data_IF_882881112443
#
_entry.id   IF_882881112443
#
_cell.length_a   1.000
_cell.length_b   1.000
_cell.length_c   1.000
_cell.angle_alpha   90.00
_cell.angle_beta   90.00
_cell.angle_gamma   90.00
#
_symmetry.space_group_name_H-M   'P 1'
#
loop_
_entity.id
_entity.type
_entity.pdbx_description
1 polymer ?
#
# COMPACT_ATOMS: atom_id res chain seq x y z
N UNK A 1 -0.12 -14.71 13.80
CA UNK A 1 0.64 -13.46 14.56
C UNK A 1 -0.44 -12.65 14.92
N UNK A 2 -0.34 -11.46 15.90
CA UNK A 2 -1.18 -10.40 16.54
C UNK A 2 -0.32 -8.91 16.65
N UNK A 3 -0.48 -8.10 16.04
CA UNK A 3 0.00 -6.91 16.36
C UNK A 3 -0.86 -6.01 16.61
N UNK A 4 -0.95 -4.83 17.60
CA UNK A 4 -1.23 -4.17 17.84
C UNK A 4 -0.44 -3.11 17.82
N UNK A 5 -1.32 -2.14 16.79
CA UNK A 5 -0.80 -0.58 15.62
C UNK A 5 -1.27 0.03 16.66
N UNK A 6 -0.50 1.22 16.82
CA UNK A 6 -0.78 2.38 17.56
C UNK A 6 -0.39 3.81 16.84
N UNK A 7 -1.53 4.63 16.05
CA UNK A 7 -0.95 5.57 14.99
C UNK A 7 -1.33 6.20 15.96
N UNK A 8 0.11 7.53 15.75
CA UNK A 8 -0.01 8.87 16.12
C UNK A 8 -1.22 9.73 15.19
N UNK A 9 -1.46 11.17 15.29
CA UNK A 9 -2.73 11.75 14.81
C UNK A 9 -2.12 12.03 13.37
N UNK A 10 -2.89 11.60 12.24
CA UNK A 10 -2.83 12.08 10.33
C UNK A 10 -1.83 10.89 10.09
N UNK A 11 -1.60 10.03 10.85
CA UNK A 11 -0.62 8.46 11.07
C UNK A 11 -1.40 7.69 9.89
N UNK A 12 -0.44 7.33 9.09
CA UNK A 12 -0.94 6.77 7.84
C UNK A 12 0.11 5.34 8.06
N UNK A 13 -0.92 4.18 7.83
CA UNK A 13 -0.30 2.89 7.63
C UNK A 13 -0.23 3.07 5.85
N UNK A 14 0.47 3.00 4.80
CA UNK A 14 0.95 3.21 3.47
C UNK A 14 0.20 1.73 2.95
N UNK A 15 -0.26 1.99 1.77
CA UNK A 15 -0.83 0.94 0.77
C UNK A 15 -0.28 -0.39 0.84
N UNK A 16 -0.33 -1.27 1.23
CA UNK A 16 0.48 -2.48 0.97
C UNK A 16 -0.36 -3.89 0.81
N UNK A 17 -0.06 -4.82 0.27
CA UNK A 17 -0.79 -6.34 0.20
C UNK A 17 -0.23 -7.27 1.78
N UNK A 18 -1.47 -8.14 1.79
CA UNK A 18 -1.17 -9.26 2.58
C UNK A 18 -1.59 -10.39 1.92
N UNK A 19 -0.80 -11.67 1.49
CA UNK A 19 -0.89 -12.28 1.03
C UNK A 19 -1.56 -13.66 1.11
N UNK A 20 -2.28 -13.19 2.30
CA UNK A 20 -3.20 -14.38 3.59
C UNK A 20 -4.13 -13.50 4.16
N UNK A 21 -5.12 -13.91 4.53
CA UNK A 21 -5.99 -13.58 5.85
C UNK A 21 -5.39 -12.69 6.93
N UNK A 22 -6.09 -11.04 6.65
CA UNK A 22 -6.03 -10.44 7.77
C UNK A 22 -7.41 -10.15 8.77
N UNK A 23 -7.24 -10.31 9.97
CA UNK A 23 -8.21 -9.49 10.66
C UNK A 23 -7.99 -8.42 11.43
N UNK A 24 -8.78 -7.46 11.08
CA UNK A 24 -8.22 -6.06 11.42
C UNK A 24 -9.11 -5.22 12.69
N UNK A 25 -9.15 -5.40 13.24
CA UNK A 25 -10.33 -4.85 14.71
C UNK A 25 -9.83 -3.55 15.32
N UNK A 26 -10.78 -2.26 15.29
CA UNK A 26 -10.45 -0.97 15.82
C UNK A 26 -10.25 -1.10 17.02
N UNK A 27 -9.45 -0.63 17.94
CA UNK A 27 -9.49 -0.18 18.94
C UNK A 27 -9.49 0.93 19.68
N UNK A 28 -9.56 1.99 19.25
CA UNK A 28 -9.75 3.45 19.43
C UNK A 28 -9.00 3.96 18.95
N UNK A 29 -9.74 5.66 18.64
CA UNK A 29 -10.05 6.75 18.18
C UNK A 29 -10.68 6.18 16.66
N UNK A 30 -10.64 7.32 15.73
CA UNK A 30 -11.23 7.09 14.44
C UNK A 30 -9.67 6.80 13.30
N UNK A 31 -10.77 5.69 12.72
CA UNK A 31 -9.60 5.13 11.47
C UNK A 31 -10.40 5.24 10.17
N UNK A 32 -9.65 5.49 9.32
CA UNK A 32 -9.99 5.11 7.61
C UNK A 32 -9.62 4.09 7.21
N UNK A 33 -9.96 3.02 6.84
CA UNK A 33 -9.39 2.02 5.66
C UNK A 33 -9.97 2.00 4.11
N UNK A 34 -8.97 2.11 3.49
CA UNK A 34 -9.06 2.57 1.67
C UNK A 34 -8.91 1.24 1.08
N UNK A 35 -9.64 0.51 0.54
CA UNK A 35 -9.74 -0.95 -0.05
C UNK A 35 -9.07 -0.88 -1.53
N UNK A 36 -8.55 -1.67 -1.90
CA UNK A 36 -8.31 -1.23 -3.56
C UNK A 36 -8.15 -3.22 -4.12
N UNK A 37 -8.46 -3.50 -5.12
CA UNK A 37 -8.51 -4.73 -5.69
C UNK A 37 -7.31 -4.34 -7.07
N UNK A 38 -7.15 -5.69 -7.12
CA UNK A 38 -6.19 -5.53 -8.15
C UNK A 38 -6.85 -6.21 -9.63
N UNK A 39 -6.88 -5.44 -10.42
CA UNK A 39 -7.33 -5.92 -12.09
C UNK A 39 -7.01 -7.21 -12.59
N UNK A 40 -8.23 -8.51 -12.56
CA UNK A 40 -6.91 -9.15 -12.97
C UNK A 40 -6.49 -9.55 -14.29
N UNK A 41 -6.11 -8.17 -14.77
CA UNK A 41 -5.25 -8.23 -16.09
C UNK A 41 -3.99 -7.63 -16.13
N UNK A 42 -2.83 -8.67 -16.22
CA UNK A 42 -1.67 -8.35 -15.63
C UNK A 42 -1.45 -6.49 -16.61
N UNK A 43 -1.00 -5.11 -16.08
CA UNK A 43 -1.03 -4.03 -16.55
C UNK A 43 0.55 -3.80 -16.61
N UNK A 44 1.50 -3.87 -17.67
CA UNK A 44 2.49 -2.77 -17.76
C UNK A 44 3.57 -2.93 -17.28
N UNK A 45 4.49 -3.54 -17.39
CA UNK A 45 6.03 -2.97 -16.87
C UNK A 45 6.49 -1.54 -18.01
N UNK A 46 6.79 -0.75 -16.93
CA UNK A 46 6.99 0.64 -17.78
C UNK A 46 8.58 1.10 -17.15
N UNK A 47 9.41 1.86 -18.25
CA UNK A 47 10.65 2.36 -18.38
C UNK A 47 10.68 3.66 -17.91
N UNK A 48 11.44 4.02 -16.82
CA UNK A 48 10.89 5.89 -16.43
C UNK A 48 12.83 6.02 -16.40
N UNK A 49 13.13 7.34 -17.00
CA UNK A 49 14.43 7.48 -16.97
C UNK A 49 14.69 8.30 -15.59
N UNK A 50 15.50 7.75 -14.77
CA UNK A 50 15.98 8.80 -13.76
C UNK A 50 15.94 10.11 -13.44
N UNK A 51 15.69 10.88 -14.46
CA UNK A 51 15.26 12.52 -14.49
C UNK A 51 14.24 13.30 -14.56
N UNK A 52 13.25 12.33 -15.42
CA UNK A 52 12.01 12.80 -14.88
C UNK A 52 11.57 13.14 -16.46
N UNK A 53 11.63 12.41 -17.60
CA UNK A 53 11.33 12.62 -19.02
C UNK A 53 10.69 11.28 -19.14
N UNK A 54 9.56 10.89 -19.97
CA UNK A 54 9.03 9.22 -20.14
C UNK A 54 9.71 9.34 -21.31
N UNK A 55 9.80 7.68 -21.76
CA UNK A 55 10.19 7.90 -22.96
C UNK A 55 8.90 7.34 -23.83
N UNK A 56 8.31 8.50 -24.40
CA UNK A 56 7.96 8.25 -25.64
C UNK A 56 8.30 7.40 -26.94
N UNK A 57 8.01 6.06 -27.08
CA UNK A 57 8.22 4.69 -28.12
C UNK A 57 8.97 5.50 -29.13
N UNK A 58 8.95 6.88 -29.47
CA UNK A 58 9.70 7.52 -30.73
C UNK A 58 11.30 7.91 -30.91
N UNK A 59 12.05 7.38 -29.54
CA UNK A 59 12.96 7.89 -29.66
C UNK A 59 14.24 6.20 -29.57
N UNK A 60 13.52 5.97 -30.27
CA UNK A 60 15.21 4.79 -31.50
C UNK A 60 15.64 5.57 -32.47
N UNK A 61 16.38 6.23 -31.92
CA UNK A 61 17.89 6.90 -32.75
C UNK A 61 18.59 6.85 -32.41
N UNK A 62 19.77 6.22 -33.02
CA UNK A 62 21.18 5.35 -32.71
C UNK A 62 22.09 6.44 -32.47
N UNK A 63 21.76 7.80 -31.83
CA UNK A 63 22.56 8.82 -31.32
C UNK A 63 22.53 9.37 -29.91
N UNK A 64 24.05 8.41 -29.56
CA UNK A 64 24.42 8.81 -27.97
C UNK A 64 25.09 7.81 -27.40
N UNK A 65 26.16 6.91 -28.04
CA UNK A 65 27.32 6.72 -27.30
C UNK A 65 28.20 6.97 -26.07
N UNK A 66 27.60 8.12 -25.61
CA UNK A 66 28.40 8.52 -24.23
C UNK A 66 27.30 8.82 -23.02
N UNK A 67 25.94 8.48 -23.07
CA UNK A 67 25.23 9.24 -22.01
C UNK A 67 24.93 7.49 -21.47
N UNK A 68 25.41 6.99 -20.41
CA UNK A 68 24.98 6.18 -19.56
C UNK A 68 23.56 6.33 -18.78
N UNK A 69 22.40 6.14 -19.51
CA UNK A 69 21.36 6.37 -19.07
C UNK A 69 20.75 5.31 -18.27
N UNK A 70 20.34 6.05 -16.65
CA UNK A 70 20.28 5.40 -15.93
C UNK A 70 18.53 5.03 -15.82
N UNK A 71 18.27 4.03 -16.13
CA UNK A 71 17.03 3.75 -15.80
C UNK A 71 15.78 3.01 -14.98
N UNK A 72 15.16 3.94 -13.95
CA UNK A 72 14.41 3.47 -13.26
C UNK A 72 13.40 2.06 -13.60
N UNK A 73 13.06 0.68 -13.43
CA UNK A 73 11.87 0.14 -14.08
C UNK A 73 10.90 0.11 -13.10
N UNK A 74 9.85 0.92 -13.11
CA UNK A 74 9.09 0.97 -12.14
C UNK A 74 7.39 -0.49 -12.37
N UNK A 75 7.48 -1.29 -11.50
CA UNK A 75 6.60 -2.42 -11.99
C UNK A 75 5.16 -1.42 -11.39
N UNK A 76 4.15 -1.39 -12.85
CA UNK A 76 3.10 -1.06 -11.60
C UNK A 76 1.90 -2.14 -12.12
N UNK A 77 0.32 -1.80 -11.51
CA UNK A 77 -0.71 -2.63 -11.39
C UNK A 77 -1.58 -1.96 -11.72
N UNK A 78 -2.83 -2.04 -12.05
CA UNK A 78 -3.72 -1.78 -12.73
C UNK A 78 -4.63 -2.10 -11.53
N UNK A 79 -5.22 -1.32 -10.22
CA UNK A 79 -6.30 -1.62 -9.36
C UNK A 79 -7.37 -0.68 -9.37
N UNK A 80 -8.54 -1.03 -8.57
CA UNK A 80 -9.72 -0.50 -8.73
C UNK A 80 -10.02 -0.66 -7.41
N UNK A 81 -10.19 1.13 -7.00
CA UNK A 81 -10.51 1.58 -5.40
C UNK A 81 -11.93 1.05 -5.06
N UNK A 82 -12.33 0.20 -4.31
CA UNK A 82 -13.49 -0.68 -3.62
C UNK A 82 -14.47 0.64 -3.00
N UNK A 83 -13.52 0.54 -1.94
CA UNK A 83 -14.45 1.73 -1.20
C UNK A 83 -13.41 2.31 -0.03
N UNK A 84 -14.26 2.94 0.62
CA UNK A 84 -13.12 3.96 2.10
C UNK A 84 -14.22 3.53 3.61
N UNK A 85 -14.03 3.00 4.02
CA UNK A 85 -14.67 2.74 5.24
C UNK A 85 -14.22 3.39 6.70
N UNK A 86 -14.88 4.29 7.07
CA UNK A 86 -14.69 5.01 8.80
C UNK A 86 -15.10 4.00 9.50
N UNK A 87 -13.77 3.62 10.59
CA UNK A 87 -14.18 2.57 11.66
C UNK A 87 -13.93 3.31 12.94
N UNK A 88 -15.04 3.24 13.50
CA UNK A 88 -14.76 3.23 15.23
C UNK A 88 -15.03 2.07 16.22
N UNK A 89 -15.42 2.52 17.39
CA UNK A 89 -15.43 1.10 18.05
C UNK A 89 -16.03 0.45 18.39
N UNK A 90 -17.45 0.64 17.68
CA UNK A 90 -18.45 -0.04 16.97
C UNK A 90 -18.67 -0.76 16.49
N UNK A 91 -17.59 -0.30 15.23
CA UNK A 91 -16.99 -1.70 13.91
C UNK A 91 -17.24 -2.64 14.22
N UNK A 92 -17.72 -3.90 13.53
CA UNK A 92 -17.68 -5.16 13.57
C UNK A 92 -15.95 -5.45 13.43
N UNK A 93 -15.11 -6.21 13.38
CA UNK A 93 -13.94 -6.47 12.81
C UNK A 93 -13.57 -6.49 11.09
N UNK A 94 -13.16 -6.11 10.72
CA UNK A 94 -13.03 -6.34 8.78
C UNK A 94 -12.23 -7.56 9.06
N UNK A 95 -12.85 -8.78 7.95
CA UNK A 95 -12.03 -9.70 7.45
C UNK A 95 -11.69 -9.47 6.02
N UNK A 96 -10.11 -9.71 5.54
CA UNK A 96 -9.61 -8.97 4.44
C UNK A 96 -8.62 -10.68 4.16
N UNK A 97 -8.76 -11.18 2.74
CA UNK A 97 -8.76 -12.74 2.54
C UNK A 97 -7.41 -12.26 1.20
N UNK A 98 -6.83 -13.28 0.46
CA UNK A 98 -6.44 -12.82 -0.99
C UNK A 98 -7.03 -12.09 -2.08
N UNK A 99 -8.54 -12.57 -1.89
CA UNK A 99 -8.99 -11.97 -3.09
C UNK A 99 -9.65 -10.94 -2.69
N UNK A 100 -9.98 -10.61 -1.70
CA UNK A 100 -10.70 -9.48 -1.04
C UNK A 100 -10.26 -8.11 -0.25
N UNK A 101 -9.83 -6.89 -0.54
CA UNK A 101 -9.26 -6.53 0.41
C UNK A 101 -8.01 -6.25 0.81
N UNK A 102 -7.25 -7.26 0.08
CA UNK A 102 -5.69 -7.76 0.18
C UNK A 102 -4.78 -6.66 -0.12
N UNK A 103 -5.55 -5.43 -0.44
CA UNK A 103 -5.11 -4.16 -1.24
C UNK A 103 -5.40 -3.38 -0.17
N UNK A 104 -4.95 -2.48 0.98
CA UNK A 104 -5.37 -1.61 2.01
C UNK A 104 -4.23 -0.70 2.25
N UNK A 105 -5.03 0.91 2.53
CA UNK A 105 -4.37 1.92 3.79
C UNK A 105 -4.75 1.85 4.93
N UNK A 106 -4.42 2.14 6.04
CA UNK A 106 -5.45 2.34 7.14
C UNK A 106 -4.69 4.17 7.82
N UNK A 107 -5.13 5.09 7.89
CA UNK A 107 -5.11 6.56 8.63
C UNK A 107 -5.73 6.90 9.75
N UNK A 108 -5.51 7.40 10.70
CA UNK A 108 -5.67 7.65 11.86
C UNK A 108 -6.09 9.50 11.70
N UNK A 109 -7.72 9.58 11.83
CA UNK A 109 -8.55 10.31 11.71
C UNK A 109 -8.58 11.54 12.83
N UNK A 110 -8.33 12.64 12.77
CA UNK A 110 -8.37 13.45 13.88
C UNK A 110 -8.03 13.45 15.38
N UNK A 111 -6.83 12.72 15.06
CA UNK A 111 -6.42 12.13 16.81
C UNK A 111 -5.31 10.92 16.37
N UNK A 112 -4.65 10.86 17.57
CA UNK A 112 -4.19 8.98 17.86
C UNK A 112 -5.09 7.95 17.75
N UNK A 113 -4.37 7.27 17.43
CA UNK A 113 -5.81 5.80 16.69
C UNK A 113 -5.31 4.35 16.90
N UNK A 114 -5.71 2.94 17.16
CA UNK A 114 -5.20 1.70 17.52
C UNK A 114 -5.97 1.00 16.88
N UNK A 115 -5.25 0.04 16.00
CA UNK A 115 -6.19 -1.37 15.35
C UNK A 115 -4.92 -2.18 15.93
N UNK A 116 -6.21 -3.63 15.98
CA UNK A 116 -5.35 -5.40 16.11
C UNK A 116 -5.13 -5.54 14.79
N UNK A 117 -4.37 -6.33 14.23
CA UNK A 117 -4.18 -6.76 13.61
C UNK A 117 -4.16 -8.50 13.65
N UNK A 118 -4.70 -9.14 12.97
CA UNK A 118 -4.09 -10.61 12.95
C UNK A 118 -3.84 -11.70 11.49
N UNK A 119 -2.61 -11.64 11.71
CA UNK A 119 -2.22 -12.46 9.89
C UNK A 119 -2.23 -14.23 10.25
N UNK A 120 -2.96 -14.70 9.47
CA UNK A 120 -2.59 -16.03 8.98
C UNK A 120 -2.68 -16.75 7.97
N UNK A 121 -1.40 -16.98 7.76
CA UNK A 121 -0.07 -17.34 8.38
C UNK A 121 0.42 -15.57 8.17
N UNK A 122 1.49 -15.37 9.63
CA UNK A 122 1.93 -14.02 9.52
C UNK A 122 3.11 -13.78 8.12
N UNK A 123 3.77 -12.85 7.95
CA UNK A 123 4.84 -12.52 6.91
C UNK A 123 5.92 -13.18 7.56
N UNK A 124 6.87 -13.80 6.16
CA UNK A 124 7.83 -14.54 6.36
C UNK A 124 8.54 -14.59 5.06
N UNK A 125 9.48 -13.17 4.85
CA UNK A 125 10.20 -13.08 3.57
C UNK A 125 11.05 -14.55 3.13
N UNK A 126 11.63 -15.48 3.96
CA UNK A 126 12.31 -16.53 3.74
C UNK A 126 11.56 -17.70 2.91
N UNK A 127 9.77 -17.52 3.77
CA UNK A 127 9.44 -18.53 3.19
C UNK A 127 8.32 -18.12 2.17
N UNK A 128 8.32 -17.01 1.28
CA UNK A 128 8.11 -16.38 0.33
C UNK A 128 7.03 -15.64 0.77
N UNK A 129 6.74 -14.53 1.70
CA UNK A 129 5.09 -14.66 2.18
C UNK A 129 5.63 -13.00 2.49
N UNK A 130 6.17 -11.93 1.54
CA UNK A 130 6.43 -10.91 1.91
C UNK A 130 5.60 -9.71 1.94
N UNK A 131 5.34 -8.96 2.54
CA UNK A 131 4.79 -7.76 2.23
C UNK A 131 4.98 -6.46 1.28
N UNK A 132 4.58 -6.55 0.28
CA UNK A 132 4.76 -5.33 -0.90
C UNK A 132 3.83 -4.22 -0.55
N UNK A 133 4.60 -3.36 -0.35
CA UNK A 133 4.11 -1.53 -0.55
C UNK A 133 4.06 -1.40 -1.90
N UNK A 134 3.11 0.11 -2.05
CA UNK A 134 2.05 0.24 -3.55
C UNK A 134 2.13 1.67 -2.95
N UNK A 135 2.31 2.36 -4.08
CA UNK A 135 2.25 4.17 -4.61
C UNK A 135 0.97 4.10 -5.25
N UNK A 136 -0.12 4.86 -5.00
CA UNK A 136 -1.62 5.07 -6.05
C UNK A 136 -1.02 5.83 -6.87
N UNK A 137 -1.22 6.17 -8.27
CA UNK A 137 -0.87 7.09 -9.04
C UNK A 137 -2.26 7.30 -9.82
N UNK A 138 -2.54 8.50 -10.54
CA UNK A 138 -3.08 9.16 -11.54
C UNK A 138 -3.08 8.77 -12.85
N UNK A 139 -1.90 8.64 -13.10
CA UNK A 139 -1.48 8.53 -14.47
C UNK A 139 -0.12 7.46 -14.47
N UNK A 140 0.12 7.03 -15.71
CA UNK A 140 0.82 5.70 -16.60
C UNK A 140 2.15 6.54 -16.14
N UNK A 141 2.31 8.02 -16.55
CA UNK A 141 3.24 8.88 -17.14
C UNK A 141 4.02 8.93 -15.88
N UNK A 142 3.58 9.28 -14.38
CA UNK A 142 4.59 8.80 -13.47
C UNK A 142 4.93 10.41 -13.39
N UNK A 143 4.34 11.53 -13.86
CA UNK A 143 4.60 12.76 -13.31
C UNK A 143 3.61 13.66 -12.25
N UNK A 144 2.52 12.91 -12.64
CA UNK A 144 0.99 13.54 -11.49
C UNK A 144 1.91 12.55 -9.91
N UNK A 145 2.46 12.93 -9.44
CA UNK A 145 2.92 12.05 -7.93
C UNK A 145 1.55 12.23 -6.86
N UNK A 146 0.64 13.27 -7.15
CA UNK A 146 -0.21 13.79 -6.10
C UNK A 146 -1.67 12.83 -6.12
N UNK A 147 -1.89 12.25 -5.11
CA UNK A 147 -2.94 12.09 -5.40
C UNK A 147 -4.62 12.78 -5.50
N UNK A 148 -4.81 12.50 -7.24
CA UNK A 148 -5.68 13.92 -7.05
C UNK A 148 -6.91 13.15 -6.77
N UNK A 149 -7.57 13.97 -5.36
CA UNK A 149 -8.81 13.53 -4.89
C UNK A 149 -9.92 13.49 -5.30
N UNK A 150 -9.72 14.14 -6.69
CA UNK A 150 -10.79 14.53 -7.35
C UNK A 150 -10.80 13.51 -8.82
N UNK A 151 -9.64 12.67 -9.05
CA UNK A 151 -9.82 11.71 -9.76
C UNK A 151 -10.75 10.74 -10.08
N UNK A 152 -12.30 10.80 -10.28
CA UNK A 152 -13.26 10.13 -10.65
C UNK A 152 -13.41 8.57 -11.31
N UNK A 153 -12.24 8.62 -11.60
CA UNK A 153 -11.42 7.18 -12.04
C UNK A 153 -12.00 6.12 -11.12
N UNK A 154 -12.73 5.23 -11.58
CA UNK A 154 -12.63 4.06 -10.74
C UNK A 154 -11.49 3.27 -10.64
N UNK A 155 -10.47 3.72 -11.93
CA UNK A 155 -9.53 2.52 -12.14
C UNK A 155 -8.36 3.45 -11.31
N UNK A 156 -7.32 3.34 -10.79
CA UNK A 156 -5.98 3.52 -10.36
C UNK A 156 -5.03 2.68 -11.09
N UNK A 157 -3.70 3.29 -10.94
CA UNK A 157 -2.29 2.97 -10.95
C UNK A 157 -1.77 2.48 -9.69
N UNK A 158 -1.20 1.10 -9.30
CA UNK A 158 -0.31 0.74 -8.45
C UNK A 158 1.44 0.48 -8.67
N UNK A 159 2.20 1.49 -8.11
CA UNK A 159 3.64 1.30 -8.78
C UNK A 159 3.82 0.54 -7.48
N UNK A 160 4.27 -0.38 -7.61
CA UNK A 160 5.75 -1.09 -6.49
C UNK A 160 6.58 -0.11 -6.10
N UNK A 161 6.85 0.07 -4.67
CA UNK A 161 7.80 0.67 -3.98
C UNK A 161 8.80 -0.71 -3.35
N UNK A 162 9.63 0.14 -2.79
CA UNK A 162 10.70 -0.28 -1.11
C UNK A 162 9.35 0.47 -0.46
N UNK A 163 9.41 -0.45 0.81
CA UNK A 163 9.12 -0.16 1.89
C UNK A 163 9.55 1.44 2.14
N UNK A 164 8.17 2.17 2.20
CA UNK A 164 8.68 3.83 2.25
C UNK A 164 9.51 4.18 3.52
N UNK A 165 10.27 5.13 2.91
CA UNK A 165 11.44 5.39 4.76
C UNK A 165 10.31 6.42 6.01
N UNK A 166 9.28 6.66 5.38
CA UNK A 166 8.83 7.41 6.39
C UNK A 166 7.71 6.36 7.23
N UNK A 167 7.47 5.25 6.89
CA UNK A 167 7.24 3.93 7.68
C UNK A 167 8.00 3.82 8.73
N UNK A 168 7.29 4.22 9.71
CA UNK A 168 8.54 3.75 11.41
C UNK A 168 7.38 2.89 11.99
N UNK A 169 7.46 1.76 11.98
CA UNK A 169 7.68 0.96 13.24
C UNK A 169 8.10 0.87 14.07
N UNK A 170 8.05 1.54 15.44
CA UNK A 170 9.25 1.19 16.38
C UNK A 170 8.60 -0.36 17.06
N UNK A 171 9.00 -1.19 17.73
CA UNK A 171 8.44 -2.14 18.08
C UNK A 171 8.32 -2.22 19.69
N UNK A 172 7.02 -2.29 20.17
CA UNK A 172 7.48 -2.03 22.03
C UNK A 172 6.88 -3.15 22.55
N UNK A 173 7.93 -4.06 23.79
CA UNK A 173 7.39 -4.92 24.32
C UNK A 173 5.68 -4.58 24.49
N UNK A 174 4.98 -5.87 24.57
CA UNK A 174 3.32 -5.89 24.88
C UNK A 174 3.36 -6.02 26.62
N UNK A 175 2.53 -4.62 27.38
CA UNK A 175 2.78 -4.53 28.41
C UNK A 175 1.25 -4.68 29.31
N UNK A 176 0.54 -5.69 28.19
CA UNK A 176 -1.16 -6.03 28.46
C UNK A 176 -0.98 -7.28 29.40
N UNK A 177 -2.21 -7.68 29.69
CA UNK A 177 -3.00 -8.72 30.54
C UNK A 177 -2.19 -10.03 29.77
N UNK A 178 -1.70 -11.04 30.39
CA UNK A 178 -0.76 -12.01 30.01
C UNK A 178 -1.32 -13.18 28.98
N UNK A 179 -1.02 -13.68 27.73
CA UNK A 179 -1.74 -14.04 26.99
C UNK A 179 -0.93 -15.61 26.75
N UNK A 180 -1.89 -16.27 27.41
CA UNK A 180 -1.23 -18.48 27.22
C UNK A 180 -2.26 -18.62 25.84
N UNK A 181 -0.96 -19.86 25.39
CA UNK A 181 -1.62 -20.30 24.35
C UNK A 181 -2.43 -21.82 24.67
#
# INVERSE_FOLDING_TARGET
>A
MFTFFAMLRNGLHGLSNHLYNLLCSHVSGILILGLYEFNPKPTGVHFTVLNGHPISQQLLHPFCEHLIFFFCVCVYFLATFSERVELDTFHQPCILTPEKGNIHEVSAVFGPAAFLDILAPPYDDKAGRPCHYYRACSSLDGVSWDRDERSESPDWWLMEIPQPSTFWCGGQAYFGPCVTL
#
